data_IF_149516463288
#
_entry.id   IF_149516463288
#
_cell.length_a   1.000
_cell.length_b   1.000
_cell.length_c   1.000
_cell.angle_alpha   90.00
_cell.angle_beta   90.00
_cell.angle_gamma   90.00
#
_symmetry.space_group_name_H-M   'P 1'
#
loop_
_entity.id
_entity.type
_entity.pdbx_description
1 polymer ?
#
# COMPACT_ATOMS: atom_id res chain seq x y z
N UNK A 1 5.54 -8.59 -17.20
CA UNK A 1 4.84 -8.23 -16.32
C UNK A 1 4.22 -9.58 -15.94
N UNK A 2 4.14 -10.07 -14.32
CA UNK A 2 3.37 -10.39 -13.73
C UNK A 2 4.17 -11.00 -12.24
N UNK A 3 4.35 -9.81 -11.43
CA UNK A 3 4.65 -10.08 -9.93
C UNK A 3 3.32 -10.13 -9.29
N UNK A 4 2.79 -10.67 -9.00
CA UNK A 4 1.39 -10.64 -7.95
C UNK A 4 -0.14 -10.36 -8.58
N UNK A 5 -0.31 -11.14 -9.91
CA UNK A 5 -1.31 -11.06 -9.76
C UNK A 5 -2.73 -11.63 -9.06
N UNK A 6 -3.49 -10.92 -8.76
CA UNK A 6 -4.73 -10.92 -7.94
C UNK A 6 -4.83 -9.99 -6.64
N UNK A 7 -3.62 -9.49 -6.48
CA UNK A 7 -3.26 -9.07 -5.10
C UNK A 7 -4.03 -7.75 -4.54
N UNK A 8 -4.63 -7.50 -3.62
CA UNK A 8 -4.58 -6.17 -3.22
C UNK A 8 -3.58 -4.99 -2.70
N UNK A 9 -3.22 -4.08 -3.97
CA UNK A 9 -2.19 -3.50 -4.03
C UNK A 9 -2.68 -1.86 -4.27
N UNK A 10 -1.66 -0.72 -3.98
CA UNK A 10 -2.22 0.59 -4.13
C UNK A 10 -1.58 1.03 -5.92
N UNK A 11 -1.92 1.67 -6.68
CA UNK A 11 -1.20 1.75 -7.76
C UNK A 11 -0.19 2.59 -7.61
N UNK A 12 0.67 1.88 -8.92
CA UNK A 12 2.27 1.65 -8.85
C UNK A 12 2.64 0.55 -9.99
N UNK A 13 4.06 1.11 -10.04
CA UNK A 13 4.41 0.43 -10.88
C UNK A 13 6.11 0.41 -10.99
N UNK A 14 6.94 0.23 -12.07
CA UNK A 14 8.35 1.16 -12.25
C UNK A 14 8.38 1.76 -12.84
N UNK A 15 9.60 2.39 -12.14
CA UNK A 15 10.42 3.53 -13.37
C UNK A 15 10.70 3.12 -14.72
N UNK A 16 10.00 3.96 -15.58
CA UNK A 16 10.52 3.93 -16.91
C UNK A 16 10.91 5.26 -17.29
N UNK A 17 12.15 5.13 -18.75
CA UNK A 17 12.88 6.24 -19.30
C UNK A 17 12.21 6.84 -19.78
N UNK A 18 12.25 8.13 -19.12
CA UNK A 18 11.19 9.36 -19.28
C UNK A 18 10.44 9.92 -18.24
N UNK A 19 10.27 8.80 -16.88
CA UNK A 19 9.51 9.42 -15.86
C UNK A 19 10.70 10.94 -14.99
N UNK A 20 10.11 11.56 -14.80
CA UNK A 20 10.87 12.55 -14.13
C UNK A 20 11.19 12.73 -12.82
N UNK A 21 10.40 11.86 -12.04
CA UNK A 21 10.68 11.77 -10.79
C UNK A 21 10.05 10.09 -10.26
N UNK A 22 9.85 10.48 -8.76
CA UNK A 22 9.04 9.33 -8.18
C UNK A 22 7.33 9.41 -8.15
N UNK A 23 6.98 10.86 -8.19
CA UNK A 23 5.93 11.38 -8.64
C UNK A 23 5.39 11.01 -9.72
N UNK A 24 6.36 11.36 -10.94
CA UNK A 24 5.97 11.23 -12.40
C UNK A 24 5.67 9.85 -12.72
N UNK A 25 6.50 9.15 -11.57
CA UNK A 25 6.32 7.14 -12.32
C UNK A 25 5.31 6.84 -11.31
N UNK A 26 4.94 7.09 -10.32
CA UNK A 26 3.08 6.82 -9.62
C UNK A 26 2.15 7.75 -10.14
N UNK A 27 2.41 8.90 -10.81
CA UNK A 27 1.03 9.74 -11.61
C UNK A 27 0.99 8.85 -12.69
N UNK A 28 2.19 8.17 -13.54
CA UNK A 28 1.48 7.55 -14.96
C UNK A 28 0.99 6.09 -14.80
N UNK A 29 1.46 5.04 -13.75
CA UNK A 29 1.09 4.16 -13.46
C UNK A 29 -0.06 4.40 -13.13
N UNK A 30 -0.76 5.54 -12.19
CA UNK A 30 -1.60 5.39 -11.28
C UNK A 30 -3.14 5.85 -12.60
N UNK A 31 -2.55 6.36 -13.48
CA UNK A 31 -3.65 6.79 -14.48
C UNK A 31 -3.67 5.48 -15.70
N UNK A 32 -2.75 4.94 -15.87
CA UNK A 32 -2.71 3.59 -16.79
C UNK A 32 -3.68 2.95 -16.04
N UNK A 33 -3.82 2.45 -14.55
CA UNK A 33 -4.73 1.45 -14.10
C UNK A 33 -5.78 1.99 -13.46
N UNK A 34 -6.09 2.93 -13.31
CA UNK A 34 -7.36 3.67 -12.66
C UNK A 34 -7.74 5.10 -13.14
N UNK A 35 -7.07 5.62 -14.35
CA UNK A 35 -7.31 7.06 -14.59
C UNK A 35 -7.02 7.93 -14.17
N UNK A 36 -6.50 7.80 -12.91
CA UNK A 36 -6.64 9.11 -12.38
C UNK A 36 -6.05 10.22 -12.98
N UNK A 37 -6.59 11.29 -12.92
CA UNK A 37 -6.04 12.63 -13.61
C UNK A 37 -4.43 12.68 -13.31
N UNK A 38 -4.03 13.06 -14.45
CA UNK A 38 -2.77 13.84 -14.32
C UNK A 38 -2.70 15.59 -13.95
N UNK A 39 -3.38 15.95 -13.73
CA UNK A 39 -4.04 17.38 -13.54
C UNK A 39 -3.38 17.20 -11.91
N UNK A 40 -2.96 18.05 -11.53
CA UNK A 40 -1.77 18.73 -10.74
C UNK A 40 -3.03 19.34 -9.33
N UNK A 41 -3.72 20.08 -10.12
CA UNK A 41 -4.72 21.14 -8.62
C UNK A 41 -6.21 19.65 -8.80
N UNK A 42 -6.08 18.96 -9.24
CA UNK A 42 -7.03 18.23 -9.02
C UNK A 42 -6.68 17.08 -7.97
N UNK A 43 -5.70 16.44 -8.35
CA UNK A 43 -4.40 15.64 -7.53
C UNK A 43 -3.74 15.79 -7.00
N UNK A 44 -3.38 16.52 -5.76
CA UNK A 44 -2.03 17.18 -5.50
C UNK A 44 -1.22 16.42 -4.83
N UNK A 45 0.29 16.51 -4.87
CA UNK A 45 1.30 15.60 -3.99
C UNK A 45 1.31 16.19 -2.31
N UNK A 46 1.44 15.36 -2.01
CA UNK A 46 1.53 15.96 -0.32
C UNK A 46 2.90 15.70 0.63
N UNK A 47 3.21 14.11 0.02
CA UNK A 47 4.62 14.33 0.04
C UNK A 47 5.14 12.80 -0.31
N UNK A 48 6.78 12.72 -0.20
CA UNK A 48 6.80 11.32 -0.04
C UNK A 48 6.90 10.65 1.06
N UNK A 49 6.47 9.60 1.41
CA UNK A 49 6.72 8.58 2.84
C UNK A 49 8.39 8.23 2.28
N UNK A 50 8.71 7.92 3.33
CA UNK A 50 10.22 6.86 3.26
C UNK A 50 10.22 5.33 2.55
N UNK A 51 11.35 4.77 2.08
CA UNK A 51 11.26 3.89 0.70
C UNK A 51 11.13 2.96 1.88
N UNK A 52 10.77 2.18 1.40
CA UNK A 52 10.34 0.37 1.68
C UNK A 52 10.94 -0.78 0.92
N UNK A 53 12.02 -1.42 1.45
CA UNK A 53 12.42 -2.80 1.22
C UNK A 53 11.33 -4.05 0.79
N UNK A 54 11.03 -4.12 -0.41
CA UNK A 54 10.47 -5.81 -0.63
C UNK A 54 10.93 -7.13 -1.18
N UNK A 55 10.34 -7.78 -0.79
CA UNK A 55 10.67 -9.48 -0.40
C UNK A 55 11.88 -9.95 -1.88
N UNK A 56 11.23 -9.25 -2.89
CA UNK A 56 12.91 -9.75 -3.66
C UNK A 56 14.23 -8.51 -4.09
N UNK A 57 13.68 -7.70 -2.88
CA UNK A 57 14.98 -6.76 -2.70
C UNK A 57 14.91 -5.71 -3.58
N UNK A 58 13.69 -5.14 -4.05
CA UNK A 58 13.25 -3.64 -4.88
C UNK A 58 13.25 -2.54 -3.59
N UNK A 59 13.56 -1.53 -4.41
CA UNK A 59 12.61 -0.12 -3.20
C UNK A 59 11.95 0.22 -3.98
N UNK A 60 10.33 0.43 -2.75
CA UNK A 60 9.21 1.49 -3.25
C UNK A 60 9.14 2.76 -2.60
N UNK A 61 8.94 3.27 -3.21
CA UNK A 61 8.52 4.66 -2.84
C UNK A 61 7.43 5.23 -2.80
N UNK A 62 6.63 5.31 -1.53
CA UNK A 62 5.30 5.62 -1.79
C UNK A 62 5.17 7.41 -1.94
N UNK A 63 4.23 7.47 -2.78
CA UNK A 63 3.87 8.91 -3.20
C UNK A 63 2.05 9.25 -2.69
N UNK A 64 2.54 10.16 -1.56
CA UNK A 64 0.84 10.72 -1.02
C UNK A 64 0.09 11.59 -2.10
N UNK A 65 -0.97 11.47 -2.47
CA UNK A 65 -1.52 12.41 -3.41
C UNK A 65 -2.85 12.47 -2.46
N UNK A 66 -3.39 13.95 -2.78
CA UNK A 66 -4.60 14.73 -2.05
C UNK A 66 -5.57 14.42 -3.51
N UNK A 67 -6.36 13.69 -3.36
CA UNK A 67 -7.89 13.77 -4.51
C UNK A 67 -8.56 15.31 -3.98
N UNK A 68 -8.78 15.85 -4.68
CA UNK A 68 -9.47 17.26 -4.37
C UNK A 68 -10.73 17.42 -5.26
N UNK A 69 -10.75 16.86 -6.36
CA UNK A 69 -11.50 16.48 -7.31
C UNK A 69 -13.11 15.55 -6.81
N UNK A 70 -14.10 15.95 -6.11
CA UNK A 70 -14.56 14.98 -5.59
C UNK A 70 -15.78 14.48 -6.76
N UNK A 71 -15.58 14.85 -8.14
CA UNK A 71 -16.34 14.19 -9.39
C UNK A 71 -15.73 13.64 -9.99
N UNK A 72 -14.21 13.24 -9.28
CA UNK A 72 -13.58 12.17 -10.11
C UNK A 72 -14.27 10.82 -10.20
N UNK A 73 -14.48 10.32 -11.32
CA UNK A 73 -14.69 9.09 -12.12
C UNK A 73 -13.42 8.07 -12.43
N UNK A 74 -13.12 6.95 -11.50
CA UNK A 74 -11.66 6.14 -12.15
C UNK A 74 -12.37 5.65 -13.45
N UNK A 75 -11.22 5.12 -13.93
CA UNK A 75 -11.60 4.48 -15.49
C UNK A 75 -10.78 3.69 -15.38
N UNK A 76 -11.09 1.76 -15.23
CA UNK A 76 -9.83 1.23 -14.42
C UNK A 76 -9.25 0.32 -16.42
N UNK A 77 -8.43 0.11 -16.36
CA UNK A 77 -7.75 -0.90 -17.05
C UNK A 77 -7.83 -2.33 -16.90
N UNK A 78 -8.97 -2.74 -17.74
CA UNK A 78 -9.33 -4.64 -17.00
C UNK A 78 -8.52 -5.17 -17.29
N UNK A 79 -7.11 -4.90 -18.05
CA UNK A 79 -5.81 -5.96 -17.88
C UNK A 79 -5.55 -5.90 -17.13
N UNK A 80 -5.06 -5.23 -15.74
CA UNK A 80 -4.25 -4.71 -14.67
C UNK A 80 -4.90 -4.87 -13.35
N UNK A 81 -6.26 -4.09 -13.65
CA UNK A 81 -6.86 -3.74 -12.23
C UNK A 81 -8.67 -5.20 -12.43
N UNK A 82 -8.73 -5.64 -12.05
CA UNK A 82 -10.26 -6.42 -11.39
C UNK A 82 -10.99 -5.23 -10.50
N UNK A 83 -10.68 -4.92 -9.76
CA UNK A 83 -11.60 -4.12 -8.68
C UNK A 83 -10.62 -2.97 -8.06
N UNK A 84 -11.33 -1.62 -7.94
CA UNK A 84 -11.01 -0.32 -7.04
C UNK A 84 -12.09 -0.23 -6.39
N UNK A 85 -11.61 0.01 -4.87
CA UNK A 85 -12.09 0.19 -3.52
C UNK A 85 -11.65 1.20 -3.11
N UNK A 86 -12.32 1.87 -1.69
CA UNK A 86 -11.49 3.01 -0.50
C UNK A 86 -11.79 1.90 0.45
N UNK A 87 -11.35 2.48 1.28
CA UNK A 87 -11.39 2.46 2.80
C UNK A 87 -10.62 3.41 3.93
N UNK A 88 -11.31 3.95 4.52
CA UNK A 88 -10.82 5.17 5.59
C UNK A 88 -8.88 4.69 6.03
N UNK A 89 -8.50 5.46 5.99
CA UNK A 89 -6.88 5.39 6.29
C UNK A 89 -7.03 5.26 8.04
N UNK A 90 -7.63 5.90 8.51
CA UNK A 90 -7.66 5.73 10.14
C UNK A 90 -8.05 4.10 10.27
N UNK A 91 -8.61 3.28 9.20
CA UNK A 91 -8.91 2.20 9.24
C UNK A 91 -7.75 0.95 9.85
N UNK A 92 -6.46 1.71 9.52
CA UNK A 92 -5.23 0.76 9.63
C UNK A 92 -4.51 0.92 10.88
N UNK A 93 -5.36 1.91 11.56
CA UNK A 93 -4.70 2.19 13.21
C UNK A 93 -5.15 1.24 14.01
N UNK A 94 -6.21 0.65 13.77
CA UNK A 94 -7.64 0.01 14.59
C UNK A 94 -7.51 -1.58 14.27
N UNK A 95 -7.54 -2.22 15.20
CA UNK A 95 -7.87 -3.85 15.07
C UNK A 95 -8.88 -4.23 15.66
N UNK A 96 -9.59 -3.34 16.03
CA UNK A 96 -11.18 -3.98 15.62
C UNK A 96 -12.01 -2.77 15.07
N UNK A 97 -12.80 -2.78 13.94
CA UNK A 97 -14.05 -1.77 12.88
C UNK A 97 -14.71 -0.81 13.97
N UNK A 98 -14.91 -1.19 15.66
CA UNK A 98 -15.68 -0.73 16.22
C UNK A 98 -14.88 0.59 16.97
N UNK A 99 -13.38 0.30 16.75
CA UNK A 99 -12.59 1.44 17.67
C UNK A 99 -12.68 2.94 16.18
N UNK A 100 -12.99 2.02 15.04
CA UNK A 100 -12.67 2.90 13.30
C UNK A 100 -13.37 4.46 13.77
N UNK A 101 -13.14 5.45 13.77
CA UNK A 101 -13.58 7.39 13.86
C UNK A 101 -14.17 6.91 12.43
N UNK A 102 -15.65 7.01 12.60
CA UNK A 102 -16.24 7.39 11.47
C UNK A 102 -16.49 6.06 10.62
N UNK A 103 -16.35 5.30 10.92
CA UNK A 103 -16.90 3.85 10.01
C UNK A 103 -18.45 3.99 9.64
N UNK A 104 -18.73 4.74 9.56
CA UNK A 104 -20.18 4.74 9.08
C UNK A 104 -20.07 5.32 7.70
N UNK A 105 -18.33 6.11 6.87
CA UNK A 105 -18.45 6.55 5.99
C UNK A 105 -18.99 5.54 5.15
N UNK A 106 -19.85 5.01 4.63
CA UNK A 106 -20.44 4.38 3.52
C UNK A 106 -19.66 4.40 2.47
N UNK A 107 -19.30 2.85 1.66
CA UNK A 107 -18.45 2.91 0.68
C UNK A 107 -18.45 4.07 0.09
N UNK A 108 -17.26 4.60 -0.71
CA UNK A 108 -17.33 5.41 -1.73
C UNK A 108 -17.63 4.50 -3.08
N UNK A 109 -18.27 4.26 -3.09
CA UNK A 109 -18.82 3.39 -4.67
C UNK A 109 -19.04 5.03 -5.82
N UNK A 110 -18.69 5.89 -4.93
CA UNK A 110 -18.27 6.87 -6.13
C UNK A 110 -17.75 6.32 -7.68
N UNK A 111 -16.92 5.13 -7.42
CA UNK A 111 -16.70 4.39 -8.68
C UNK A 111 -17.60 3.50 -8.98
N UNK A 112 -18.95 4.43 -9.64
CA UNK A 112 -19.59 3.69 -10.37
C UNK A 112 -18.85 3.45 -11.56
N UNK A 113 -18.48 1.84 -11.03
CA UNK A 113 -18.09 1.08 -12.64
C UNK A 113 -19.18 1.38 -13.38
N UNK A 114 -19.58 1.85 -14.61
CA UNK A 114 -20.63 2.18 -15.25
C UNK A 114 -20.89 0.43 -16.15
N UNK A 115 -21.22 -0.35 -14.86
CA UNK A 115 -22.13 -1.09 -14.93
C UNK A 115 -23.71 -0.95 -15.38
N UNK A 116 -24.24 -1.86 -16.46
CA UNK A 116 -25.47 -2.10 -17.12
C UNK A 116 -26.28 -1.06 -15.62
N UNK A 117 -27.76 -0.40 -16.34
CA UNK A 117 -28.55 -0.02 -15.04
C UNK A 117 -29.11 -0.51 -14.25
N UNK A 118 -28.98 -2.16 -14.77
CA UNK A 118 -29.35 -3.60 -14.18
C UNK A 118 -28.72 -3.85 -12.55
N UNK A 119 -28.04 -3.75 -12.17
CA UNK A 119 -26.71 -4.29 -11.53
C UNK A 119 -27.57 -3.66 -9.66
N UNK A 120 -27.55 -4.28 -9.04
CA UNK A 120 -28.45 -4.02 -7.85
C UNK A 120 -26.99 -3.36 -6.90
N UNK A 121 -27.24 -2.58 -6.46
CA UNK A 121 -26.10 -1.79 -5.03
C UNK A 121 -25.56 -3.10 -4.54
N UNK A 122 -24.11 -3.02 -4.49
CA UNK A 122 -23.36 -4.17 -3.68
C UNK A 122 -23.65 -4.38 -2.36
N UNK A 123 -23.74 -4.95 -1.90
CA UNK A 123 -24.24 -5.47 -0.54
C UNK A 123 -23.32 -5.02 0.89
N UNK A 124 -24.38 -4.51 1.84
CA UNK A 124 -23.84 -3.68 2.99
C UNK A 124 -22.79 -4.59 3.48
N UNK A 125 -21.41 -4.33 3.75
CA UNK A 125 -20.38 -4.89 4.26
C UNK A 125 -20.54 -4.62 5.66
N UNK A 126 -20.82 -5.90 6.08
CA UNK A 126 -21.12 -6.23 7.57
C UNK A 126 -19.11 -6.68 8.16
N UNK A 127 -18.45 -6.48 9.44
CA UNK A 127 -18.00 -6.77 9.77
C UNK A 127 -18.11 -7.42 11.44
N UNK A 128 -17.44 -8.37 12.16
CA UNK A 128 -17.90 -9.11 13.11
C UNK A 128 -16.87 -7.95 13.96
N UNK A 129 -16.89 -8.01 15.11
CA UNK A 129 -15.77 -7.37 16.04
C UNK A 129 -14.69 -8.21 16.36
N UNK A 130 -15.23 -9.83 16.80
CA UNK A 130 -13.97 -10.30 17.02
C UNK A 130 -13.77 -11.72 15.61
N UNK A 131 -13.91 -12.69 15.94
CA UNK A 131 -14.39 -14.15 15.18
C UNK A 131 -15.26 -14.03 14.62
N UNK A 132 -15.53 -13.53 13.17
CA UNK A 132 -16.78 -13.86 12.84
C UNK A 132 -16.79 -13.59 11.47
N UNK A 133 -17.74 -13.16 10.66
CA UNK A 133 -18.04 -13.24 9.08
C UNK A 133 -17.62 -11.56 9.14
N UNK A 134 -16.59 -11.57 8.37
CA UNK A 134 -16.07 -10.41 7.70
C UNK A 134 -16.34 -9.94 5.83
N UNK A 135 -17.25 -9.27 4.99
CA UNK A 135 -17.48 -9.37 4.05
C UNK A 135 -17.82 -10.85 3.54
N UNK A 136 -18.63 -11.72 3.61
CA UNK A 136 -18.91 -12.76 2.99
C UNK A 136 -17.72 -14.09 3.49
N UNK A 137 -16.18 -13.87 4.01
CA UNK A 137 -15.93 -15.17 4.99
C UNK A 137 -15.54 -14.57 6.44
N UNK A 138 -15.31 -16.14 6.87
CA UNK A 138 -15.23 -16.08 8.81
C UNK A 138 -13.87 -15.72 8.25
N UNK A 139 -13.52 -14.37 9.37
CA UNK A 139 -11.95 -14.23 10.12
C UNK A 139 -12.22 -13.00 10.93
N UNK A 140 -11.25 -12.84 11.55
CA UNK A 140 -10.71 -11.33 11.88
C UNK A 140 -10.28 -10.23 11.07
N UNK A 141 -11.04 -9.23 11.44
CA UNK A 141 -10.72 -7.46 10.69
C UNK A 141 -9.33 -7.65 10.44
N UNK A 142 -8.46 -7.58 11.88
CA UNK A 142 -6.91 -7.36 11.52
C UNK A 142 -6.13 -8.96 12.30
N UNK A 143 -4.90 -8.87 11.29
CA UNK A 143 -4.32 -9.93 12.15
C UNK A 143 -2.73 -9.43 11.73
N UNK A 144 -1.69 -10.23 12.25
CA UNK A 144 -0.95 -10.68 12.09
C UNK A 144 0.20 -11.60 11.76
N UNK A 145 1.38 -11.94 11.46
CA UNK A 145 2.60 -13.47 11.22
C UNK A 145 3.44 -11.76 11.38
N UNK A 146 4.70 -12.77 12.40
CA UNK A 146 5.87 -12.52 12.14
C UNK A 146 6.69 -13.68 10.93
N UNK A 147 7.06 -13.05 9.87
CA UNK A 147 7.97 -13.64 8.88
C UNK A 147 9.32 -13.69 9.55
N UNK A 148 10.19 -14.90 9.12
CA UNK A 148 11.39 -14.64 8.67
C UNK A 148 12.09 -14.20 7.23
N UNK A 149 12.77 -13.23 7.48
CA UNK A 149 12.89 -12.59 6.20
C UNK A 149 13.97 -11.92 6.19
N UNK A 150 15.66 -12.34 5.41
CA UNK A 150 16.56 -12.07 4.97
C UNK A 150 17.59 -12.79 6.63
N UNK A 151 17.98 -11.97 7.09
CA UNK A 151 18.36 -11.86 8.67
C UNK A 151 17.66 -12.06 9.77
N UNK A 152 16.34 -11.36 9.65
CA UNK A 152 15.58 -10.99 10.70
C UNK A 152 14.26 -11.72 10.65
N UNK A 153 13.42 -10.85 11.13
CA UNK A 153 12.40 -10.89 11.25
C UNK A 153 11.23 -9.85 11.19
N UNK A 154 10.44 -10.18 10.39
CA UNK A 154 9.46 -8.63 9.86
C UNK A 154 8.09 -9.24 10.20
N UNK A 155 7.42 -8.59 11.16
CA UNK A 155 5.51 -8.49 11.42
C UNK A 155 4.89 -8.31 10.05
N UNK A 156 4.46 -8.49 9.40
CA UNK A 156 2.71 -9.23 8.10
C UNK A 156 1.45 -8.71 8.75
N UNK A 157 1.14 -7.56 8.44
CA UNK A 157 -0.26 -7.09 9.10
C UNK A 157 -1.08 -7.73 7.70
N UNK A 158 -2.32 -7.67 8.29
CA UNK A 158 -3.49 -8.30 7.51
C UNK A 158 -4.45 -7.60 8.03
N UNK A 159 -4.85 -6.90 6.81
CA UNK A 159 -6.86 -6.37 6.96
C UNK A 159 -8.18 -7.12 6.22
N UNK A 160 -8.82 -7.61 6.75
CA UNK A 160 -9.80 -7.60 5.73
C UNK A 160 -10.43 -6.12 5.01
N UNK A 161 -10.99 -6.28 3.96
CA UNK A 161 -11.73 -5.37 3.43
C UNK A 161 -12.96 -5.08 3.39
N UNK A 162 -13.23 -6.37 3.82
CA UNK A 162 -15.36 -6.37 3.84
C UNK A 162 -15.69 -7.03 2.45
N UNK A 163 -14.98 -7.33 1.69
CA UNK A 163 -15.18 -7.70 -0.07
C UNK A 163 -14.58 -9.33 -0.49
N UNK A 164 -14.16 -9.93 0.46
CA UNK A 164 -13.23 -11.11 0.27
C UNK A 164 -14.64 -12.38 -0.34
N UNK A 165 -15.61 -12.22 0.46
CA UNK A 165 -17.03 -13.16 -0.36
C UNK A 165 -17.09 -12.73 -1.96
N UNK A 166 -16.58 -11.26 -2.60
CA UNK A 166 -16.80 -11.36 -3.83
C UNK A 166 -15.19 -11.65 -4.46
N UNK A 167 -14.59 -11.82 -3.68
CA UNK A 167 -13.27 -12.38 -4.41
C UNK A 167 -12.47 -11.21 -4.10
N UNK A 168 -12.34 -10.00 -3.38
CA UNK A 168 -11.09 -9.02 -2.92
C UNK A 168 -10.32 -9.81 -2.42
N UNK A 169 -8.97 -9.71 -2.30
CA UNK A 169 -8.00 -10.30 -1.21
C UNK A 169 -7.79 -9.27 -0.42
N UNK A 170 -7.33 -9.73 1.17
CA UNK A 170 -7.16 -8.68 2.12
C UNK A 170 -6.42 -7.65 2.07
N UNK A 171 -6.00 -6.65 2.25
CA UNK A 171 -4.88 -5.73 2.63
C UNK A 171 -3.66 -6.25 3.13
N UNK A 172 -2.93 -6.94 3.00
CA UNK A 172 -1.65 -7.31 3.33
C UNK A 172 -0.14 -6.93 3.23
N UNK A 173 1.06 -7.65 3.67
CA UNK A 173 2.37 -7.57 3.03
C UNK A 173 3.03 -5.94 3.05
N UNK A 174 3.52 -5.76 2.22
CA UNK A 174 3.68 -4.21 1.89
C UNK A 174 2.89 -3.20 1.69
N UNK A 175 1.76 -3.63 0.74
CA UNK A 175 0.22 -2.57 1.01
C UNK A 175 -0.24 -2.58 2.23
N UNK A 176 0.20 -3.13 3.44
CA UNK A 176 -0.42 -3.29 4.64
C UNK A 176 0.74 -2.08 5.56
N UNK A 177 1.82 -2.63 5.21
CA UNK A 177 2.86 -1.33 5.80
C UNK A 177 2.94 -0.46 5.54
N UNK A 178 2.81 0.34 4.02
CA UNK A 178 2.83 1.56 3.48
C UNK A 178 1.46 2.24 4.30
N UNK A 179 0.12 1.45 3.98
CA UNK A 179 -1.05 2.40 4.52
C UNK A 179 -1.16 2.33 6.20
N UNK A 180 -0.40 1.70 6.75
CA UNK A 180 -0.23 1.90 8.46
C UNK A 180 1.09 2.67 8.66
N UNK A 181 2.26 2.94 7.91
CA UNK A 181 2.81 4.32 8.66
C UNK A 181 2.18 5.60 7.60
N UNK A 182 1.65 5.90 6.91
CA UNK A 182 0.90 6.76 5.82
C UNK A 182 -0.69 7.46 6.85
N UNK A 183 -1.05 6.04 7.43
CA UNK A 183 -1.97 6.29 8.71
C UNK A 183 -1.18 6.98 9.92
N UNK A 184 -0.15 6.43 10.24
CA UNK A 184 0.58 6.63 11.50
C UNK A 184 0.97 8.50 11.61
N UNK A 185 1.31 9.17 9.97
CA UNK A 185 2.16 10.25 10.07
C UNK A 185 0.78 10.96 9.55
N UNK A 186 -0.19 10.87 8.51
CA UNK A 186 -1.19 11.70 8.65
C UNK A 186 -2.67 11.91 9.54
N UNK A 187 -2.45 11.11 10.80
CA UNK A 187 -3.18 11.31 12.03
C UNK A 187 -2.11 11.75 13.08
N UNK A 188 -0.96 11.25 12.88
CA UNK A 188 -0.07 11.44 14.18
C UNK A 188 -0.78 10.29 15.76
N UNK A 189 -0.79 9.21 15.03
CA UNK A 189 -1.19 8.51 15.94
C UNK A 189 -0.94 7.05 15.83
N UNK A 190 -0.33 6.40 16.79
CA UNK A 190 0.02 5.37 16.98
C UNK A 190 -1.05 4.13 16.74
N UNK A 191 -1.29 3.11 16.52
CA UNK A 191 -1.74 1.83 16.19
C UNK A 191 -2.23 1.13 17.24
N UNK A 192 -3.50 0.58 17.42
CA UNK A 192 -3.85 -0.11 19.05
C UNK A 192 -3.45 -1.63 18.99
N UNK A 193 -2.73 -1.55 18.11
CA UNK A 193 -1.72 -2.99 17.52
C UNK A 193 -0.08 -2.69 17.69
N UNK A 194 0.58 -3.95 17.88
CA UNK A 194 1.66 -3.58 17.69
C UNK A 194 2.69 -4.24 16.51
N UNK A 195 3.05 -2.38 15.86
CA UNK A 195 3.82 -2.63 14.32
C UNK A 195 4.81 -3.42 13.96
N UNK A 196 5.64 -3.60 14.87
CA UNK A 196 6.53 -4.04 14.62
C UNK A 196 6.98 -5.93 15.36
N UNK A 197 7.56 -6.72 15.14
CA UNK A 197 7.96 -7.81 15.94
C UNK A 197 9.10 -7.68 16.43
N UNK A 198 9.21 -8.69 17.75
CA UNK A 198 10.10 -7.98 19.05
C UNK A 198 11.76 -8.40 18.54
N UNK A 199 12.49 -7.82 18.25
CA UNK A 199 13.85 -7.57 17.39
C UNK A 199 13.84 -7.37 15.94
N UNK A 200 12.56 -6.64 15.71
CA UNK A 200 12.50 -5.91 13.89
C UNK A 200 13.58 -5.48 13.67
N UNK A 201 14.48 -5.34 12.62
CA UNK A 201 15.23 -4.25 12.31
C UNK A 201 14.30 -3.32 11.68
N UNK A 202 14.98 -2.56 11.99
CA UNK A 202 13.99 -1.06 11.56
C UNK A 202 14.40 -1.59 9.83
N UNK A 203 13.07 -0.37 8.69
CA UNK A 203 13.26 -0.84 7.14
C UNK A 203 14.63 -0.14 6.73
N UNK A 204 15.07 1.18 7.35
CA UNK A 204 16.13 1.53 7.18
C UNK A 204 17.52 0.72 7.53
N UNK A 205 17.71 -0.25 8.24
CA UNK A 205 19.02 -1.10 8.30
C UNK A 205 18.72 -2.34 8.08
N UNK A 206 17.47 -2.62 7.38
CA UNK A 206 17.08 -3.42 6.22
C UNK A 206 17.90 -3.19 4.67
N UNK A 207 17.31 -2.00 4.61
CA UNK A 207 18.07 -1.59 3.36
C UNK A 207 19.67 -1.11 3.78
N UNK A 208 20.20 -1.08 4.15
CA UNK A 208 21.62 -0.49 4.90
C UNK A 208 22.20 -1.72 4.73
N UNK A 209 21.32 -3.18 4.99
CA UNK A 209 21.60 -4.48 5.22
C UNK A 209 22.26 -4.95 3.67
N UNK A 210 20.85 -4.57 2.95
CA UNK A 210 21.06 -5.29 1.53
C UNK A 210 21.70 -4.44 0.70
N UNK A 211 21.94 -3.11 0.62
CA UNK A 211 22.96 -2.03 0.32
C UNK A 211 24.09 -2.65 0.27
N UNK A 212 24.44 -3.44 1.44
CA UNK A 212 26.31 -3.57 2.14
C UNK A 212 26.58 -4.99 1.56
N UNK A 213 25.67 -5.83 1.99
CA UNK A 213 25.89 -7.43 1.70
C UNK A 213 24.91 -8.04 0.95
N UNK A 214 24.15 -7.51 0.97
CA UNK A 214 23.02 -8.10 -0.36
C UNK A 214 23.71 -8.23 -1.46
N UNK A 215 22.91 -9.42 -2.41
CA UNK A 215 22.96 -9.65 -3.33
C UNK A 215 21.94 -9.40 -4.17
N UNK A 216 21.00 -8.60 -3.63
CA UNK A 216 19.54 -8.58 -4.96
C UNK A 216 19.37 -7.38 -5.64
N UNK A 217 18.15 -7.03 -6.23
CA UNK A 217 18.21 -6.28 -7.69
C UNK A 217 19.32 -4.93 -6.64
N UNK A 218 18.73 -3.95 -5.43
CA UNK A 218 18.76 -2.85 -5.52
C UNK A 218 20.83 -2.85 -5.12
N UNK A 219 21.32 -3.89 -4.86
CA UNK A 219 22.57 -3.70 -4.36
C UNK A 219 23.34 -4.06 -5.75
N UNK A 220 22.67 -4.95 -6.53
CA UNK A 220 22.88 -4.83 -8.39
C UNK A 220 22.98 -3.38 -8.64
N UNK A 221 22.05 -2.73 -8.76
CA UNK A 221 21.83 -1.60 -9.17
C UNK A 221 22.44 -0.05 -8.65
N UNK A 222 23.13 -0.03 -7.61
CA UNK A 222 24.00 0.56 -6.55
C UNK A 222 25.50 0.71 -6.98
N UNK A 223 25.78 -0.92 -7.31
CA UNK A 223 26.47 -0.98 -8.05
C UNK A 223 26.78 -0.90 -9.61
N UNK A 224 25.98 -0.68 -10.38
CA UNK A 224 26.07 -0.39 -11.80
C UNK A 224 26.22 1.12 -12.00
N UNK A 225 25.50 1.88 -10.69
CA UNK A 225 25.15 3.34 -10.87
C UNK A 225 26.57 3.87 -10.33
N UNK A 226 27.64 3.02 -9.77
CA UNK A 226 28.57 3.67 -9.20
C UNK A 226 28.75 3.93 -8.03
N UNK A 227 27.28 4.19 -7.04
CA UNK A 227 26.95 4.89 -5.80
C UNK A 227 27.82 4.28 -4.57
N UNK A 228 28.50 2.87 -4.74
CA UNK A 228 28.58 1.92 -3.80
C UNK A 228 29.69 3.44 -2.40
N UNK A 229 30.80 4.23 -3.50
CA UNK A 229 31.47 5.02 -2.62
C UNK A 229 30.60 6.24 -1.79
N UNK A 230 29.92 6.35 -2.61
CA UNK A 230 28.86 7.40 -2.01
C UNK A 230 28.42 7.07 -0.91
N UNK A 231 27.78 5.58 -0.73
CA UNK A 231 27.17 5.04 0.79
C UNK A 231 28.32 4.80 1.78
N UNK A 232 29.62 4.39 1.53
CA UNK A 232 30.80 4.63 2.22
C UNK A 232 31.13 5.58 3.12
N UNK A 233 31.01 6.83 2.41
CA UNK A 233 31.25 7.76 2.27
C UNK A 233 30.56 8.66 3.14
N UNK A 234 28.80 8.54 3.22
CA UNK A 234 27.95 8.93 4.42
C UNK A 234 27.67 8.30 5.69
N UNK A 235 28.29 6.96 5.27
CA UNK A 235 28.26 6.06 6.66
C UNK A 235 29.58 6.40 7.78
N UNK A 236 30.71 7.39 6.78
CA UNK A 236 31.49 7.65 7.92
C UNK A 236 31.10 9.39 8.10
N UNK A 237 30.46 9.59 7.90
CA UNK A 237 29.84 11.32 7.79
C UNK A 237 29.05 11.04 9.86
N UNK A 238 28.65 9.81 9.79
CA UNK A 238 27.35 9.86 10.88
C UNK A 238 28.18 8.66 12.01
#
# INVERSE_FOLDING_TARGET
MRSYASDTALPGGKYEDGDEDEEGTARREAYEEIGLPMDRDKVRKLCLLDAFLTGNGLIVTPVVLLVTDNALNPVLNPSEVTHLFSMPLTAFLHSHPSQIPGWHFGISTRILAQGPPDVPPPPRVGYAEGEGEVGGKEGRYYQFRDVTWGQGVVRMHRFLTGREGGGVKPVYGLTSAILIHAAMVGYDQRPDFPVFAPGQHTVQERIEWEVTNGAGPLRRAIEAEGMLSDWDEAKAKL
#
